data_IF_833173345199
#
_entry.id   IF_833173345199
#
_cell.length_a   1.000
_cell.length_b   1.000
_cell.length_c   1.000
_cell.angle_alpha   90.00
_cell.angle_beta   90.00
_cell.angle_gamma   90.00
#
_symmetry.space_group_name_H-M   'P 1'
#
loop_
_entity.id
_entity.type
_entity.pdbx_description
1 polymer ?
#
# COMPACT_ATOMS: atom_id res chain seq x y z
N UNK A 1 15.54 -21.54 -22.29
CA UNK A 1 15.34 -20.42 -21.16
C UNK A 1 14.10 -20.39 -20.15
N UNK A 2 14.30 -20.61 -19.21
CA UNK A 2 13.43 -20.74 -18.24
C UNK A 2 12.71 -19.38 -18.13
N UNK A 3 11.32 -18.69 -18.36
CA UNK A 3 10.49 -17.45 -18.22
C UNK A 3 10.21 -17.82 -16.86
N UNK A 4 10.81 -16.95 -15.81
CA UNK A 4 10.15 -16.89 -15.02
C UNK A 4 8.97 -15.97 -14.44
N UNK A 5 8.02 -16.94 -14.58
CA UNK A 5 6.68 -16.83 -14.22
C UNK A 5 7.23 -15.88 -12.48
N UNK A 6 7.26 -14.86 -12.50
CA UNK A 6 6.62 -14.21 -11.45
C UNK A 6 5.83 -14.10 -10.79
N UNK A 7 5.30 -15.55 -10.12
CA UNK A 7 4.02 -15.57 -9.26
C UNK A 7 3.54 -14.16 -8.49
N UNK A 8 2.52 -13.39 -9.06
CA UNK A 8 1.80 -12.24 -8.25
C UNK A 8 1.42 -13.32 -7.06
N UNK A 9 2.44 -12.84 -5.71
CA UNK A 9 1.89 -13.52 -4.65
C UNK A 9 0.98 -12.89 -4.02
N UNK A 10 -0.06 -13.72 -4.05
CA UNK A 10 -1.60 -13.55 -3.69
C UNK A 10 -1.41 -12.60 -2.26
N UNK A 11 -1.89 -11.47 -2.41
CA UNK A 11 -1.92 -10.94 -0.79
C UNK A 11 -2.48 -11.03 -0.19
N UNK A 12 -2.11 -11.36 1.55
CA UNK A 12 -3.42 -11.51 1.95
C UNK A 12 -3.87 -10.22 2.64
N UNK A 13 -5.74 -10.52 2.85
CA UNK A 13 -6.27 -9.81 3.07
C UNK A 13 -5.79 -9.03 4.85
N UNK A 14 -5.52 -9.66 5.33
CA UNK A 14 -4.46 -9.16 6.56
C UNK A 14 -3.36 -8.32 6.30
N UNK A 15 -2.37 -8.53 5.64
CA UNK A 15 -1.51 -7.49 4.83
C UNK A 15 -2.11 -6.58 3.79
N UNK A 16 -2.75 -6.56 3.30
CA UNK A 16 -3.77 -5.51 2.54
C UNK A 16 -4.09 -4.47 3.51
N UNK A 17 -4.63 -5.35 5.03
CA UNK A 17 -5.54 -4.15 6.12
C UNK A 17 -4.18 -3.53 6.32
N UNK A 18 -3.17 -4.26 6.61
CA UNK A 18 -2.09 -3.27 7.23
C UNK A 18 -1.35 -2.52 6.98
N UNK A 19 -1.14 -2.44 5.15
CA UNK A 19 -0.53 -0.98 4.61
C UNK A 19 -1.62 -0.53 4.49
N UNK A 20 -2.67 -0.43 4.38
CA UNK A 20 -4.03 0.49 4.33
C UNK A 20 -4.05 1.06 5.80
N UNK A 21 -3.85 0.78 6.73
CA UNK A 21 -3.57 1.29 8.14
C UNK A 21 -2.97 1.91 8.54
N UNK A 22 -1.57 1.81 8.08
CA UNK A 22 -0.36 2.57 7.79
C UNK A 22 -0.38 3.73 6.85
N UNK A 23 -0.62 3.66 5.59
CA UNK A 23 -1.49 4.20 4.76
C UNK A 23 -1.77 5.86 5.29
N UNK A 24 -3.00 5.27 6.19
CA UNK A 24 -4.31 6.29 6.71
C UNK A 24 -3.55 7.12 7.95
N UNK A 25 -2.57 6.14 8.81
CA UNK A 25 -1.71 7.08 9.76
C UNK A 25 -0.41 7.80 9.16
N UNK A 26 0.10 7.26 8.26
CA UNK A 26 1.30 8.72 7.36
C UNK A 26 0.67 9.72 6.98
N UNK A 27 -0.80 9.24 6.14
CA UNK A 27 -1.79 10.62 6.03
C UNK A 27 -1.84 11.65 6.96
N UNK A 28 -2.20 11.30 7.90
CA UNK A 28 -2.92 11.98 9.21
C UNK A 28 -1.53 13.03 10.10
N UNK A 29 -0.42 12.04 9.98
CA UNK A 29 0.92 12.46 10.37
C UNK A 29 1.50 14.02 9.59
N UNK A 30 1.43 13.81 7.71
CA UNK A 30 1.43 14.01 7.02
C UNK A 30 0.73 15.62 7.16
N UNK A 31 -0.40 15.54 7.10
CA UNK A 31 -1.57 16.24 7.35
C UNK A 31 -1.21 17.87 8.21
N UNK A 32 -0.78 17.01 9.35
CA UNK A 32 -0.08 17.61 10.58
C UNK A 32 1.25 18.34 10.44
N UNK A 33 1.36 18.21 9.23
CA UNK A 33 3.00 19.31 8.66
C UNK A 33 4.03 18.18 8.75
N UNK A 34 4.19 16.80 9.55
CA UNK A 34 5.20 16.39 10.09
C UNK A 34 5.98 15.93 8.75
N UNK A 35 5.84 15.44 7.50
CA UNK A 35 6.39 15.21 6.35
C UNK A 35 6.00 15.50 4.85
N UNK A 36 6.72 17.21 4.48
CA UNK A 36 6.61 17.89 3.77
C UNK A 36 7.43 17.01 2.63
N UNK A 37 6.70 17.54 1.39
CA UNK A 37 6.86 17.33 0.16
C UNK A 37 7.05 15.37 -0.25
N UNK A 38 7.11 14.93 0.64
CA UNK A 38 7.03 13.39 0.64
C UNK A 38 5.99 12.81 0.20
N UNK A 39 5.99 11.48 -0.84
CA UNK A 39 4.41 11.18 -0.95
C UNK A 39 3.78 9.81 0.08
N UNK A 40 3.26 9.99 0.71
CA UNK A 40 2.51 9.08 1.15
C UNK A 40 2.90 7.66 1.33
N UNK A 41 2.91 7.01 0.13
CA UNK A 41 3.03 5.76 -0.51
C UNK A 41 4.87 5.30 -0.25
N UNK A 42 5.68 6.74 -0.15
CA UNK A 42 6.92 6.28 -0.55
C UNK A 42 7.13 6.35 0.75
N UNK A 43 6.67 7.22 2.20
CA UNK A 43 6.46 7.19 3.26
C UNK A 43 6.52 5.65 4.18
N UNK A 44 5.15 5.08 3.76
CA UNK A 44 4.73 3.49 3.73
C UNK A 44 5.95 2.84 3.04
N UNK A 45 6.32 3.02 2.49
CA UNK A 45 7.29 1.72 1.72
C UNK A 45 8.64 1.73 2.73
N UNK A 46 9.46 2.96 2.76
CA UNK A 46 10.53 3.28 3.43
C UNK A 46 10.25 2.58 5.09
N UNK A 47 8.65 2.81 5.71
CA UNK A 47 8.43 2.78 7.08
C UNK A 47 8.29 1.19 7.18
N UNK A 48 8.02 -0.01 6.21
CA UNK A 48 7.26 -1.01 6.19
C UNK A 48 8.62 -2.30 5.42
N UNK A 49 9.46 -1.60 5.25
CA UNK A 49 10.70 -1.51 4.15
C UNK A 49 10.19 -2.67 3.05
N UNK A 50 9.24 -2.29 2.50
CA UNK A 50 8.78 -2.82 1.40
C UNK A 50 8.83 -2.27 -0.10
N UNK A 51 8.96 -2.78 -1.24
CA UNK A 51 8.75 -2.41 -2.49
C UNK A 51 7.45 -1.26 -2.68
N UNK A 52 7.71 -0.35 -3.06
CA UNK A 52 6.95 0.93 -3.55
C UNK A 52 5.81 0.34 -4.50
N UNK A 53 5.97 -0.64 -5.23
CA UNK A 53 5.35 -1.39 -6.79
C UNK A 53 4.43 -2.11 -5.22
N UNK A 54 4.90 -3.25 -4.19
CA UNK A 54 4.16 -3.64 -3.45
C UNK A 54 2.95 -2.95 -2.42
N UNK A 55 3.20 -1.61 -2.13
CA UNK A 55 2.24 -0.48 -1.57
C UNK A 55 1.27 -0.26 -2.93
N UNK A 56 1.91 0.45 -4.08
CA UNK A 56 0.16 0.53 -4.98
C UNK A 56 0.10 -0.22 -5.25
N UNK A 57 0.15 -2.37 -5.34
CA UNK A 57 -1.04 -3.18 -5.88
C UNK A 57 -1.51 -3.41 -3.99
N UNK A 58 -1.22 -3.26 -3.56
CA UNK A 58 -2.28 -3.80 -2.02
C UNK A 58 -2.77 -2.49 -2.09
N UNK A 59 -2.88 -1.22 -2.45
CA UNK A 59 -3.85 -0.32 -2.63
C UNK A 59 -5.05 0.02 -3.39
N UNK A 60 -4.26 -0.52 -4.29
CA UNK A 60 -5.42 -0.94 -5.68
C UNK A 60 -6.63 -1.82 -5.38
N UNK A 61 -5.80 -3.04 -4.80
CA UNK A 61 -6.20 -4.39 -4.39
C UNK A 61 -7.53 -4.03 -3.46
N UNK A 62 -7.46 -3.40 -2.22
CA UNK A 62 -7.78 -2.84 -1.29
C UNK A 62 -8.96 -1.80 -2.01
N UNK A 63 -9.05 -0.97 -2.85
CA UNK A 63 -9.55 -0.55 -3.82
C UNK A 63 -10.95 -1.19 -4.42
N UNK A 64 -10.22 -1.82 -5.32
CA UNK A 64 -11.58 -3.06 -6.04
C UNK A 64 -12.24 -3.53 -5.02
N UNK A 65 -11.82 -4.03 -3.86
CA UNK A 65 -12.86 -5.09 -2.93
C UNK A 65 -13.07 -4.12 -2.31
N UNK A 66 -13.28 -2.52 -1.99
CA UNK A 66 -14.03 -2.08 -1.42
C UNK A 66 -15.10 -1.24 -2.25
N UNK A 67 -14.63 -0.74 -3.56
CA UNK A 67 -15.47 -0.06 -4.05
C UNK A 67 -17.05 -0.71 -4.76
N UNK A 68 -17.19 -2.29 -4.12
CA UNK A 68 -18.04 -3.34 -4.42
C UNK A 68 -19.09 -2.92 -3.23
N UNK A 69 -18.54 -2.23 -1.83
CA UNK A 69 -19.10 -2.24 -0.63
C UNK A 69 -19.96 -0.58 -0.69
N UNK A 70 -19.63 0.42 -1.38
CA UNK A 70 -20.02 2.01 -1.47
C UNK A 70 -21.29 2.08 -2.38
N UNK A 71 -22.01 1.04 -2.59
CA UNK A 71 -23.63 1.57 -3.28
C UNK A 71 -24.36 1.67 -1.92
#
# INVERSE_FOLDING_TARGET
MSESNATQQELTPGQIDYVVRWYDFMSKAKKEGLFREQLTRDLVAACLEIAHSTVMMMMHAYRADNDTKFE
#
